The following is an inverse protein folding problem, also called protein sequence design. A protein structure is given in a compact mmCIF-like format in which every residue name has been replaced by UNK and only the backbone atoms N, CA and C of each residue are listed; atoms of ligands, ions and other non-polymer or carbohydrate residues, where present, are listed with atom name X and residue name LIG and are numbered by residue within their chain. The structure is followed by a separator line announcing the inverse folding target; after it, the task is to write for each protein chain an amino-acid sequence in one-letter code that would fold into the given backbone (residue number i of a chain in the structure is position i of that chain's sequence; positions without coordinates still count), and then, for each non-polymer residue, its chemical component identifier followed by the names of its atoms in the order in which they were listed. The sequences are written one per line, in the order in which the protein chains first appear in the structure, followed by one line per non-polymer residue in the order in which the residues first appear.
data_IF_980747557972
#
_entry.id   IF_980747557972
#
_cell.length_a   1.000
_cell.length_b   1.000
_cell.length_c   1.000
_cell.angle_alpha   90.00
_cell.angle_beta   90.00
_cell.angle_gamma   90.00
#
_symmetry.space_group_name_H-M   'P 1'
#
loop_
_entity.id
_entity.type
_entity.pdbx_description
1 polymer ?
#
# COMPACT_ATOMS: atom_id res chain seq x y z
N UNK A 1 -45.24 28.23 -11.60
CA UNK A 1 -45.32 29.88 -11.29
C UNK A 1 -44.46 30.38 -9.93
N UNK A 2 -43.39 30.24 -9.41
CA UNK A 2 -43.02 30.47 -7.77
C UNK A 2 -41.81 30.96 -7.95
N UNK A 3 -41.12 32.20 -7.70
CA UNK A 3 -40.09 33.06 -7.88
C UNK A 3 -39.16 33.38 -6.17
N UNK A 4 -38.41 32.52 -6.39
CA UNK A 4 -36.98 32.43 -5.43
C UNK A 4 -36.43 33.53 -5.92
N UNK A 5 -36.48 34.21 -4.58
CA UNK A 5 -35.59 35.73 -4.26
C UNK A 5 -34.13 35.37 -3.97
N UNK A 6 -33.56 35.68 -4.62
CA UNK A 6 -31.71 36.32 -4.22
C UNK A 6 -31.62 36.46 -2.85
N UNK A 7 -31.23 36.32 -2.11
CA UNK A 7 -30.40 37.29 -1.02
C UNK A 7 -29.58 36.86 -0.69
N UNK A 8 -28.52 38.05 -1.44
CA UNK A 8 -27.11 38.18 -1.27
C UNK A 8 -26.54 38.76 0.25
N UNK A 9 -25.93 37.31 0.81
CA UNK A 9 -25.51 37.53 2.08
C UNK A 9 -24.29 37.84 2.15
N UNK A 10 -23.68 39.18 2.79
CA UNK A 10 -22.81 39.99 2.64
C UNK A 10 -22.12 39.53 3.94
N UNK A 11 -20.87 38.54 3.91
CA UNK A 11 -20.37 37.89 4.87
C UNK A 11 -19.11 38.73 5.34
N UNK A 12 -19.57 39.60 6.24
CA UNK A 12 -18.35 40.21 7.14
C UNK A 12 -17.34 39.68 7.21
N UNK A 13 -16.03 39.52 7.99
CA UNK A 13 -14.75 39.26 7.65
C UNK A 13 -14.51 39.76 9.65
N UNK A 14 -14.47 38.47 10.39
CA UNK A 14 -14.13 38.87 11.37
C UNK A 14 -13.48 37.62 11.94
N UNK A 15 -11.85 37.89 11.91
CA UNK A 15 -10.49 37.29 12.52
C UNK A 15 -11.22 36.94 13.41
N UNK A 16 -10.89 35.91 14.42
CA UNK A 16 -10.06 35.10 15.00
C UNK A 16 -9.13 34.26 15.03
N UNK A 17 -7.56 34.47 15.42
CA UNK A 17 -6.81 33.82 15.13
C UNK A 17 -6.60 32.66 16.14
N UNK A 18 -7.01 31.38 15.37
CA UNK A 18 -6.46 30.39 16.24
C UNK A 18 -5.07 29.89 15.93
N UNK A 19 -4.38 30.01 16.90
CA UNK A 19 -3.10 29.81 16.40
C UNK A 19 -2.64 28.37 16.06
N UNK A 20 -2.41 28.50 14.18
CA UNK A 20 -1.30 27.21 13.21
C UNK A 20 -0.23 26.95 14.44
N UNK A 21 -0.52 25.80 15.44
CA UNK A 21 0.87 25.07 15.73
C UNK A 21 1.26 24.40 14.72
N UNK A 22 1.98 24.78 13.51
CA UNK A 22 2.60 24.20 12.69
C UNK A 22 3.99 24.29 12.88
N UNK A 23 3.94 22.83 13.84
CA UNK A 23 5.47 22.30 14.21
C UNK A 23 5.58 21.22 13.25
N UNK A 24 6.37 22.02 11.87
CA UNK A 24 6.47 21.33 10.63
C UNK A 24 8.32 20.93 11.12
N UNK A 25 8.63 19.82 11.51
CA UNK A 25 9.91 19.00 10.85
C UNK A 25 10.04 18.12 10.67
N UNK A 26 9.66 17.64 8.79
CA UNK A 26 9.22 16.61 7.92
C UNK A 26 9.86 16.67 6.61
N UNK A 27 11.10 17.28 6.52
CA UNK A 27 11.56 16.35 4.78
C UNK A 27 12.20 15.33 4.77
N UNK A 28 13.12 15.26 6.17
CA UNK A 28 15.09 14.41 5.95
C UNK A 28 14.30 13.31 6.95
N UNK A 29 13.44 13.60 7.81
CA UNK A 29 13.09 12.03 8.43
C UNK A 29 12.34 11.07 7.37
N UNK A 30 10.98 11.90 7.05
CA UNK A 30 10.09 10.81 5.72
C UNK A 30 10.75 9.99 5.02
N UNK A 31 11.74 10.66 4.48
CA UNK A 31 12.69 10.31 3.08
C UNK A 31 13.21 8.68 3.64
N UNK A 32 13.80 9.11 5.47
CA UNK A 32 14.59 7.80 5.17
C UNK A 32 13.72 6.66 5.91
N UNK A 33 12.39 7.09 6.60
CA UNK A 33 11.55 6.03 6.92
C UNK A 33 10.77 5.47 5.65
N UNK A 34 10.51 5.94 4.39
CA UNK A 34 9.83 5.28 3.35
C UNK A 34 11.31 4.87 2.68
N UNK A 35 12.44 5.71 2.27
CA UNK A 35 13.87 4.52 1.76
C UNK A 35 14.24 3.07 2.56
N UNK A 36 14.02 3.68 3.46
CA UNK A 36 14.04 1.79 4.85
C UNK A 36 13.00 1.00 4.71
N UNK A 37 11.66 1.47 4.47
CA UNK A 37 10.66 0.40 4.03
C UNK A 37 10.61 -0.15 2.64
N UNK A 38 11.21 0.44 1.84
CA UNK A 38 11.26 0.34 0.74
C UNK A 38 12.34 -1.11 -0.09
N UNK A 39 13.30 -1.09 1.09
CA UNK A 39 14.41 -2.04 1.36
C UNK A 39 13.35 -2.93 1.48
N UNK A 40 12.83 -3.29 2.90
CA UNK A 40 12.18 -4.39 2.98
C UNK A 40 11.12 -5.23 2.32
N UNK A 41 10.26 -4.29 1.73
CA UNK A 41 9.28 -4.67 0.37
C UNK A 41 9.66 -4.99 -0.75
N UNK A 42 11.34 -4.63 -0.79
CA UNK A 42 12.29 -5.23 -2.08
C UNK A 42 12.52 -7.21 -1.80
N UNK A 43 12.73 -6.91 -0.37
CA UNK A 43 12.92 -8.28 0.55
C UNK A 43 11.82 -9.22 0.19
N UNK A 44 10.77 -8.61 0.64
CA UNK A 44 9.65 -9.38 0.67
C UNK A 44 9.24 -9.78 -0.81
N UNK A 45 9.25 -8.75 -1.89
CA UNK A 45 8.75 -9.57 -3.43
C UNK A 45 9.69 -10.43 -3.69
N UNK A 46 11.66 -10.74 -2.99
CA UNK A 46 12.33 -11.28 -3.60
C UNK A 46 12.33 -12.40 -3.27
N UNK A 47 11.48 -12.53 -2.01
CA UNK A 47 11.20 -14.00 -1.21
C UNK A 47 9.93 -14.24 -2.21
N UNK A 48 8.86 -13.87 -1.93
CA UNK A 48 7.66 -14.14 -2.83
C UNK A 48 7.78 -14.97 -4.19
N UNK A 49 8.83 -14.42 -5.02
CA UNK A 49 9.40 -14.54 -6.32
C UNK A 49 9.97 -15.59 -6.51
N UNK A 50 10.66 -16.11 -5.15
CA UNK A 50 11.62 -17.33 -5.54
C UNK A 50 10.81 -18.38 -5.17
N UNK A 51 9.36 -17.79 -4.45
CA UNK A 51 8.84 -19.27 -4.20
C UNK A 51 7.51 -19.77 -4.94
N UNK A 52 7.64 -18.48 -5.85
CA UNK A 52 6.53 -18.41 -6.94
C UNK A 52 6.68 -19.65 -8.20
N UNK A 53 5.22 -20.67 -8.30
CA UNK A 53 5.60 -21.62 -9.19
C UNK A 53 4.59 -21.41 -10.38
N UNK A 54 5.37 -20.66 -11.36
CA UNK A 54 4.63 -19.84 -12.28
C UNK A 54 3.87 -21.42 -13.28
N UNK A 55 2.56 -20.83 -13.85
CA UNK A 55 2.06 -21.84 -14.15
C UNK A 55 1.79 -21.94 -15.80
N UNK A 56 2.09 -22.83 -16.17
CA UNK A 56 2.67 -23.02 -18.25
C UNK A 56 1.78 -22.85 -18.46
N UNK A 57 0.23 -22.08 -18.63
CA UNK A 57 -0.39 -21.68 -19.38
C UNK A 57 -0.76 -19.90 -19.17
N UNK A 58 0.55 -19.38 -18.55
CA UNK A 58 0.43 -18.62 -18.02
C UNK A 58 1.19 -17.16 -18.53
N UNK A 59 1.94 -17.61 -20.04
CA UNK A 59 2.88 -16.77 -20.39
C UNK A 59 2.04 -15.45 -21.16
N UNK A 60 2.89 -14.43 -20.74
CA UNK A 60 1.97 -12.75 -20.88
C UNK A 60 0.96 -12.14 -19.79
N UNK A 61 0.54 -13.11 -19.19
CA UNK A 61 -0.44 -12.69 -17.96
C UNK A 61 0.54 -11.85 -16.82
N UNK A 62 -0.11 -11.39 -16.73
CA UNK A 62 0.39 -10.05 -14.95
C UNK A 62 -1.05 -9.49 -13.68
N UNK A 63 -0.52 -9.59 -12.64
CA UNK A 63 -1.24 -9.18 -11.79
C UNK A 63 -0.56 -8.17 -10.84
N UNK A 64 -1.09 -6.97 -10.57
CA UNK A 64 -1.01 -6.20 -9.16
C UNK A 64 -1.71 -7.09 -7.97
N UNK A 65 -0.54 -6.58 -7.32
CA UNK A 65 -1.64 -7.66 -5.58
C UNK A 65 -0.98 -6.59 -4.66
N UNK A 66 -1.96 -6.34 -4.24
CA UNK A 66 -1.53 -5.59 -2.35
C UNK A 66 -2.03 -6.32 -1.39
N UNK A 67 -0.76 -6.58 -0.58
CA UNK A 67 -0.50 -7.35 0.18
C UNK A 67 -0.53 -6.12 1.93
N UNK A 68 -1.09 -6.80 2.72
CA UNK A 68 -1.02 -5.92 4.25
C UNK A 68 -1.03 -7.31 5.08
N UNK A 69 0.08 -6.82 6.23
CA UNK A 69 0.92 -7.84 7.08
C UNK A 69 0.41 -7.49 8.18
N UNK A 70 0.21 -8.16 9.20
CA UNK A 70 -0.24 -7.86 11.02
C UNK A 70 1.58 -7.65 11.18
N UNK A 71 1.05 -6.76 12.74
CA UNK A 71 2.28 -6.51 13.46
C UNK A 71 3.47 -7.57 13.70
N UNK A 72 2.61 -8.70 13.90
CA UNK A 72 4.09 -9.56 13.48
C UNK A 72 4.51 -10.61 12.26
N UNK A 73 3.74 -9.78 11.22
CA UNK A 73 4.41 -10.29 10.02
C UNK A 73 3.84 -11.22 9.42
N UNK A 74 3.02 -11.41 9.79
CA UNK A 74 2.07 -12.46 9.16
C UNK A 74 0.97 -11.60 8.38
N UNK A 75 0.17 -12.66 7.00
CA UNK A 75 -0.60 -11.84 6.33
C UNK A 75 -1.73 -11.81 6.91
N UNK A 76 -2.35 -10.72 6.66
CA UNK A 76 -3.23 -10.25 7.41
C UNK A 76 -4.47 -9.98 6.19
N UNK A 77 -3.92 -9.98 4.66
CA UNK A 77 -4.82 -9.68 3.71
C UNK A 77 -4.14 -9.93 2.40
N UNK A 78 -4.76 -10.24 1.17
CA UNK A 78 -4.51 -10.03 0.07
C UNK A 78 -5.73 -9.57 -1.09
N UNK A 79 -4.79 -8.98 -1.46
CA UNK A 79 -5.86 -7.80 -2.29
C UNK A 79 -5.46 -7.77 -4.31
N UNK A 80 -6.04 -8.37 -5.41
CA UNK A 80 -5.71 -8.30 -6.27
C UNK A 80 -6.57 -7.14 -7.53
N UNK A 81 -5.89 -6.34 -7.79
CA UNK A 81 -6.46 -5.36 -8.70
C UNK A 81 -6.61 -5.30 -9.69
N UNK A 82 -6.26 -6.45 -10.55
CA UNK A 82 -6.68 -6.95 -12.32
C UNK A 82 -7.35 -7.93 -12.06
N UNK A 83 -8.45 -8.28 -12.85
CA UNK A 83 -9.14 -9.67 -13.41
C UNK A 83 -8.41 -10.65 -13.73
N UNK A 84 -7.66 -11.73 -13.20
CA UNK A 84 -7.01 -12.82 -13.66
C UNK A 84 -7.95 -14.08 -13.95
N UNK A 85 -6.69 -14.96 -14.43
CA UNK A 85 -7.67 -16.54 -14.56
C UNK A 85 -7.20 -17.28 -13.04
N UNK A 86 -8.19 -17.73 -12.53
CA UNK A 86 -8.24 -18.47 -11.20
C UNK A 86 -7.16 -19.40 -11.04
N UNK A 87 -6.29 -19.68 -11.90
CA UNK A 87 -5.49 -20.70 -11.65
C UNK A 87 -3.78 -20.08 -11.83
N UNK A 88 -3.80 -18.50 -12.15
CA UNK A 88 -3.02 -17.94 -11.81
C UNK A 88 -3.03 -17.25 -10.76
N UNK A 89 -3.86 -16.90 -10.30
CA UNK A 89 -4.19 -15.84 -8.82
C UNK A 89 -4.05 -17.35 -7.67
N UNK A 90 -4.27 -18.37 -7.93
CA UNK A 90 -4.18 -19.46 -6.83
C UNK A 90 -2.57 -19.47 -7.10
N UNK A 91 -1.43 -19.19 -7.83
CA UNK A 91 -0.51 -19.82 -8.28
C UNK A 91 0.26 -18.62 -7.04
N UNK A 92 -0.21 -17.07 -7.52
CA UNK A 92 0.44 -16.26 -6.70
C UNK A 92 0.29 -16.31 -5.21
N UNK A 93 -1.50 -16.52 -4.80
CA UNK A 93 -2.11 -16.53 -3.40
C UNK A 93 -0.65 -17.77 -2.69
N UNK A 94 -0.68 -18.51 -3.17
CA UNK A 94 0.36 -19.76 -2.80
C UNK A 94 1.70 -19.40 -2.91
N UNK A 95 2.14 -18.79 -3.08
CA UNK A 95 3.41 -18.06 -2.88
C UNK A 95 3.72 -17.17 -2.38
N UNK A 96 2.59 -15.92 -2.02
CA UNK A 96 2.62 -14.96 -0.99
C UNK A 96 2.50 -15.78 0.86
N UNK A 97 1.98 -16.83 0.52
CA UNK A 97 1.29 -17.46 1.98
C UNK A 97 2.79 -18.28 1.93
N UNK A 98 3.08 -19.18 1.46
CA UNK A 98 4.32 -19.57 1.56
C UNK A 98 5.74 -19.04 2.15
N UNK A 99 5.49 -17.36 1.62
CA UNK A 99 6.56 -16.72 2.13
C UNK A 99 6.43 -15.96 3.22
N UNK A 100 4.98 -15.88 3.94
CA UNK A 100 4.83 -15.84 5.41
C UNK A 100 5.60 -17.05 6.67
N UNK A 101 6.13 -16.60 7.79
CA UNK A 101 5.61 -14.80 7.91
C UNK A 101 6.90 -14.05 7.57
N UNK A 102 7.39 -12.66 7.25
CA UNK A 102 8.20 -11.56 7.33
C UNK A 102 8.48 -10.90 8.00
N UNK A 103 9.79 -10.20 7.88
CA UNK A 103 10.72 -9.68 8.88
C UNK A 103 10.29 -8.66 8.85
N UNK A 104 9.39 -7.86 10.23
CA UNK A 104 9.71 -6.54 9.92
C UNK A 104 10.81 -6.14 10.80
N UNK A 105 10.73 -4.25 10.06
CA UNK A 105 11.47 -3.40 10.41
C UNK A 105 11.10 -3.27 12.07
N UNK A 106 12.25 -3.04 13.21
CA UNK A 106 12.32 -2.45 14.35
C UNK A 106 11.54 -1.19 14.63
N UNK A 107 11.76 -0.42 13.63
CA UNK A 107 11.19 1.53 13.95
C UNK A 107 10.27 1.11 13.51
N UNK A 108 9.42 1.09 14.36
CA UNK A 108 7.91 1.60 14.22
C UNK A 108 6.93 2.49 12.96
N UNK A 109 7.61 3.13 12.54
CA UNK A 109 7.55 4.25 11.48
C UNK A 109 8.01 3.64 10.38
N UNK A 110 8.32 2.80 9.97
CA UNK A 110 9.19 2.06 9.05
C UNK A 110 8.57 0.74 8.92
N UNK A 111 8.26 -0.30 9.86
CA UNK A 111 7.74 -0.67 10.29
C UNK A 111 5.75 -1.09 9.31
N UNK A 112 5.37 0.29 10.20
CA UNK A 112 4.01 0.33 9.55
C UNK A 112 3.75 0.69 8.09
N UNK A 113 4.99 1.44 7.48
CA UNK A 113 5.35 1.72 6.02
C UNK A 113 5.22 0.40 5.12
N UNK A 114 5.90 -0.70 6.28
CA UNK A 114 6.57 -1.48 5.38
C UNK A 114 5.40 -3.01 5.37
N UNK A 115 4.44 -2.66 6.22
CA UNK A 115 3.46 -3.74 6.28
C UNK A 115 2.28 -3.51 5.16
N UNK A 116 2.36 -2.53 4.29
CA UNK A 116 1.70 -2.30 3.27
C UNK A 116 2.48 -2.40 2.09
N UNK A 117 2.34 -3.10 1.25
CA UNK A 117 2.81 -3.25 -0.20
C UNK A 117 2.42 -4.04 -1.53
N UNK A 118 2.83 -3.36 -2.46
CA UNK A 118 1.93 -3.64 -4.28
C UNK A 118 3.58 -4.90 -4.08
N UNK A 119 3.08 -5.65 -5.35
CA UNK A 119 3.63 -6.69 -6.30
C UNK A 119 3.20 -6.67 -7.63
N UNK A 120 3.70 -6.81 -8.38
CA UNK A 120 3.21 -6.69 -10.03
C UNK A 120 4.17 -7.64 -10.38
N UNK A 121 3.01 -9.27 -10.70
CA UNK A 121 3.68 -10.62 -11.55
C UNK A 121 3.33 -10.64 -12.43
N UNK A 122 4.79 -10.11 -12.90
CA UNK A 122 4.45 -10.77 -14.70
C UNK A 122 5.27 -11.93 -15.73
N UNK A 123 4.63 -13.33 -16.30
CA UNK A 123 5.32 -13.66 -17.03
C UNK A 123 5.65 -13.14 -18.30
N UNK A 124 6.82 -13.28 -18.54
CA UNK A 124 7.45 -13.20 -20.10
C UNK A 124 6.70 -14.44 -20.76
#
# INVERSE_FOLDING_TARGET
MKNFAIVASLFLLVGCATGHKQVTPAPVADNKIISEAEKYKKQYQKKIYKTWDIPKSSTGMSASVKVFLTDTGEIEQIIFLDKEEQKFKTSIEKAIWRSSPFVLPSNPEVRKQARKFNIKFQVK
#
